data_IF_400947231677
#
_entry.id   IF_400947231677
#
_cell.length_a   1.000
_cell.length_b   1.000
_cell.length_c   1.000
_cell.angle_alpha   90.00
_cell.angle_beta   90.00
_cell.angle_gamma   90.00
#
_symmetry.space_group_name_H-M   'P 1'
#
loop_
_entity.id
_entity.type
_entity.pdbx_description
1 polymer ?
#
# COMPACT_ATOMS: atom_id res chain seq x y z
N UNK A 1 -3.86 -0.05 -24.16
CA UNK A 1 -3.99 -1.73 -25.13
C UNK A 1 -2.93 -1.82 -25.12
N UNK A 2 -2.66 -3.12 -24.30
CA UNK A 2 -1.74 -3.73 -23.88
C UNK A 2 -0.88 -4.61 -25.39
N UNK A 3 0.47 -4.37 -25.66
CA UNK A 3 0.96 -5.26 -26.69
C UNK A 3 0.32 -6.43 -26.96
N UNK A 4 0.19 -6.87 -28.13
CA UNK A 4 0.03 -8.23 -28.45
C UNK A 4 0.87 -9.11 -28.15
N UNK A 5 -0.34 -10.19 -27.38
CA UNK A 5 -0.03 -11.39 -26.53
C UNK A 5 0.05 -12.65 -27.37
N UNK A 6 1.22 -12.63 -27.39
CA UNK A 6 1.40 -14.50 -28.31
C UNK A 6 0.76 -15.49 -27.40
N UNK A 7 -0.22 -16.31 -27.03
CA UNK A 7 -0.03 -17.46 -25.98
C UNK A 7 0.70 -18.66 -26.97
N UNK A 8 1.50 -19.40 -25.43
CA UNK A 8 1.47 -20.81 -25.80
C UNK A 8 0.47 -21.78 -26.49
N UNK A 9 0.89 -22.64 -27.44
CA UNK A 9 -0.01 -23.57 -28.31
C UNK A 9 -0.88 -24.31 -27.34
N UNK A 10 -0.33 -24.56 -26.20
CA UNK A 10 -0.92 -25.50 -25.23
C UNK A 10 -2.08 -24.74 -24.21
N UNK A 11 -1.95 -23.58 -24.35
CA UNK A 11 -3.14 -22.67 -23.39
C UNK A 11 -4.02 -22.47 -24.56
N UNK A 12 -3.75 -21.82 -26.04
CA UNK A 12 -4.80 -22.16 -26.83
C UNK A 12 -5.14 -23.24 -27.06
N UNK A 13 -5.19 -24.64 -27.20
CA UNK A 13 -5.50 -25.38 -27.49
C UNK A 13 -6.42 -25.54 -26.23
N UNK A 14 -6.15 -25.45 -25.06
CA UNK A 14 -6.64 -25.92 -23.67
C UNK A 14 -8.09 -24.92 -23.79
N UNK A 15 -8.07 -23.54 -24.31
CA UNK A 15 -8.76 -22.45 -24.67
C UNK A 15 -9.79 -22.68 -25.04
N UNK A 16 -9.84 -23.66 -25.98
CA UNK A 16 -10.85 -24.10 -27.32
C UNK A 16 -11.76 -24.78 -26.61
N UNK A 17 -12.16 -25.67 -25.30
CA UNK A 17 -12.72 -25.58 -24.81
C UNK A 17 -14.07 -25.10 -24.07
N UNK A 18 -14.58 -25.47 -23.35
CA UNK A 18 -15.90 -24.56 -22.03
C UNK A 18 -14.90 -23.70 -21.64
N UNK A 19 -15.13 -22.73 -21.54
CA UNK A 19 -14.81 -21.21 -20.62
C UNK A 19 -13.91 -21.66 -19.27
N UNK A 20 -12.63 -21.49 -18.86
CA UNK A 20 -12.07 -22.13 -17.23
C UNK A 20 -12.46 -20.85 -16.65
N UNK A 21 -12.30 -21.75 -15.05
CA UNK A 21 -11.64 -20.09 -14.13
C UNK A 21 -10.55 -19.94 -14.26
N UNK A 22 -9.99 -18.89 -13.79
CA UNK A 22 -8.62 -18.62 -13.64
C UNK A 22 -8.51 -18.66 -12.18
N UNK A 23 -7.25 -18.85 -11.74
CA UNK A 23 -6.87 -18.99 -9.88
C UNK A 23 -5.46 -18.29 -10.19
N UNK A 24 -5.19 -17.51 -9.52
CA UNK A 24 -3.92 -16.91 -9.02
C UNK A 24 -3.72 -15.31 -8.22
N UNK A 25 -3.06 -15.99 -7.14
CA UNK A 25 -2.75 -15.08 -6.01
C UNK A 25 -1.18 -14.31 -6.20
N UNK A 26 -1.10 -13.79 -7.38
CA UNK A 26 -0.02 -13.02 -7.59
C UNK A 26 1.54 -13.42 -7.07
N UNK A 27 2.02 -12.53 -5.89
CA UNK A 27 3.42 -12.37 -5.64
C UNK A 27 3.58 -13.05 -4.40
N UNK A 28 2.12 -13.65 -3.77
CA UNK A 28 2.16 -14.22 -2.54
C UNK A 28 3.03 -15.40 -2.35
N UNK A 29 3.70 -15.04 -1.04
CA UNK A 29 4.59 -16.14 -0.60
C UNK A 29 3.78 -17.14 0.27
N UNK A 30 3.40 -18.46 -0.14
CA UNK A 30 2.76 -19.22 0.85
C UNK A 30 3.83 -20.48 1.88
N UNK A 31 3.66 -20.03 2.82
CA UNK A 31 4.64 -21.18 3.64
C UNK A 31 4.16 -23.07 3.27
N UNK A 32 3.08 -23.47 2.48
CA UNK A 32 3.31 -24.46 2.19
C UNK A 32 2.42 -24.23 0.95
N UNK A 33 3.15 -24.47 -0.19
CA UNK A 33 2.41 -24.32 -1.84
C UNK A 33 1.89 -25.57 -2.05
N UNK A 34 2.61 -26.57 -1.59
CA UNK A 34 2.13 -28.15 -1.78
C UNK A 34 0.47 -28.10 -1.59
N UNK A 35 0.43 -27.87 -0.24
CA UNK A 35 -0.89 -28.46 0.37
C UNK A 35 -2.05 -27.31 -0.55
N UNK A 36 -1.55 -25.89 -0.86
CA UNK A 36 -2.16 -25.07 -1.85
C UNK A 36 -2.69 -25.45 -3.04
N UNK A 37 -1.63 -26.04 -3.48
CA UNK A 37 -2.21 -26.35 -4.78
C UNK A 37 -3.00 -28.08 -4.85
N UNK A 38 -2.63 -28.66 -3.94
CA UNK A 38 -3.57 -30.25 -3.53
C UNK A 38 -5.35 -29.72 -3.82
N UNK A 39 -5.48 -28.39 -2.59
CA UNK A 39 -6.54 -27.78 -2.09
C UNK A 39 -7.21 -27.31 -3.22
N UNK A 40 -6.74 -26.45 -4.44
CA UNK A 40 -6.95 -25.72 -5.90
C UNK A 40 -7.43 -27.34 -6.93
N UNK A 41 -6.50 -27.98 -6.87
CA UNK A 41 -6.70 -29.26 -7.68
C UNK A 41 -8.32 -30.24 -7.30
N UNK A 42 -8.25 -30.12 -5.60
CA UNK A 42 -9.45 -30.87 -5.12
C UNK A 42 -10.95 -30.04 -5.46
N UNK A 43 -10.51 -28.53 -4.88
CA UNK A 43 -11.58 -27.57 -5.04
C UNK A 43 -12.02 -27.56 -6.41
N UNK A 44 -11.35 -27.54 -7.57
CA UNK A 44 -11.82 -27.70 -9.09
C UNK A 44 -12.20 -28.89 -9.48
N UNK A 45 -11.80 -30.59 -8.90
CA UNK A 45 -12.63 -31.26 -9.07
C UNK A 45 -14.03 -31.33 -8.44
N UNK A 46 -14.29 -30.88 -7.27
CA UNK A 46 -15.37 -30.70 -6.40
C UNK A 46 -16.37 -29.79 -7.18
N UNK A 47 -15.70 -28.91 -7.95
CA UNK A 47 -16.90 -27.74 -8.25
C UNK A 47 -17.18 -28.40 -9.85
N UNK A 48 -16.21 -29.02 -10.63
CA UNK A 48 -17.15 -29.77 -11.88
C UNK A 48 -16.37 -29.20 -12.86
N UNK A 49 -15.35 -28.00 -12.97
CA UNK A 49 -14.90 -26.96 -13.70
C UNK A 49 -13.65 -27.08 -14.73
N UNK A 50 -13.08 -26.56 -15.63
CA UNK A 50 -12.14 -26.27 -16.42
C UNK A 50 -11.15 -24.77 -15.16
N UNK A 51 -10.01 -25.59 -15.38
CA UNK A 51 -9.19 -23.89 -14.50
C UNK A 51 -7.77 -23.88 -14.99
N UNK A 52 -7.48 -22.61 -15.32
CA UNK A 52 -6.34 -21.97 -15.47
C UNK A 52 -5.57 -21.96 -13.94
N UNK A 53 -4.37 -22.46 -13.74
CA UNK A 53 -4.00 -21.60 -12.56
C UNK A 53 -2.42 -20.80 -12.61
N UNK A 54 -2.43 -19.88 -12.43
CA UNK A 54 -0.54 -18.98 -12.57
C UNK A 54 -0.06 -19.81 -11.58
N UNK A 55 1.09 -20.38 -11.93
CA UNK A 55 2.41 -20.48 -10.84
C UNK A 55 2.33 -19.71 -9.50
N UNK A 56 2.18 -18.21 -10.12
CA UNK A 56 2.71 -16.85 -9.26
C UNK A 56 4.26 -17.00 -9.15
N UNK A 57 4.61 -16.41 -7.86
CA UNK A 57 6.12 -16.23 -7.34
C UNK A 57 6.46 -17.37 -6.60
N UNK A 58 5.42 -18.78 -5.67
CA UNK A 58 5.00 -19.16 -5.04
C UNK A 58 5.54 -21.01 -5.61
N UNK A 59 5.46 -20.87 -7.06
CA UNK A 59 6.11 -21.81 -7.52
C UNK A 59 4.71 -22.98 -7.40
N UNK A 60 3.55 -22.85 -7.46
CA UNK A 60 2.94 -23.91 -7.55
C UNK A 60 2.59 -24.51 -8.73
N UNK A 61 2.35 -25.89 -8.84
CA UNK A 61 2.86 -26.88 -9.41
C UNK A 61 4.06 -27.06 -10.11
N UNK A 62 5.28 -26.78 -9.34
CA UNK A 62 6.80 -27.42 -9.59
C UNK A 62 6.96 -28.29 -9.27
N UNK A 63 6.12 -29.12 -8.74
CA UNK A 63 6.70 -30.54 -8.59
C UNK A 63 6.05 -32.08 -8.97
N UNK A 64 6.06 -32.69 -8.72
CA UNK A 64 5.43 -34.42 -9.78
C UNK A 64 3.74 -34.23 -9.38
N UNK A 65 3.49 -33.67 -9.81
CA UNK A 65 2.01 -33.55 -9.66
C UNK A 65 1.11 -34.50 -10.65
N UNK A 66 0.34 -35.14 -10.26
CA UNK A 66 -0.25 -36.21 -11.38
C UNK A 66 -1.68 -35.02 -11.70
N UNK A 67 -1.42 -33.99 -12.68
CA UNK A 67 -2.34 -32.91 -13.46
C UNK A 67 -3.51 -33.46 -13.93
N UNK A 68 -4.65 -32.86 -13.49
CA UNK A 68 -5.90 -33.48 -14.22
C UNK A 68 -6.30 -32.91 -15.52
N UNK A 69 -6.39 -33.77 -16.11
CA UNK A 69 -7.39 -32.97 -17.97
C UNK A 69 -8.00 -31.32 -17.82
N UNK A 70 -8.48 -31.30 -17.08
CA UNK A 70 -9.15 -30.06 -16.45
C UNK A 70 -8.32 -29.07 -16.06
N UNK A 71 -7.30 -29.41 -15.71
CA UNK A 71 -6.33 -28.26 -15.43
C UNK A 71 -5.25 -28.01 -16.18
N UNK A 72 -4.85 -26.64 -16.22
CA UNK A 72 -3.65 -26.18 -17.25
C UNK A 72 -3.19 -25.05 -16.50
N UNK A 73 -1.56 -25.23 -16.03
CA UNK A 73 -0.41 -24.15 -15.32
C UNK A 73 -0.13 -23.04 -16.52
N UNK A 74 -0.15 -22.18 -16.04
CA UNK A 74 0.60 -20.97 -16.38
C UNK A 74 1.49 -20.33 -15.76
N UNK A 75 2.49 -19.33 -16.81
CA UNK A 75 3.51 -18.22 -16.13
C UNK A 75 2.79 -17.36 -16.64
N UNK A 76 3.87 -16.29 -16.59
CA UNK A 76 2.92 -14.69 -16.51
C UNK A 76 2.17 -14.63 -18.18
N UNK A 77 1.24 -14.14 -17.76
CA UNK A 77 0.17 -13.79 -18.78
C UNK A 77 -0.67 -12.60 -18.33
N UNK A 78 -0.59 -11.44 -19.43
CA UNK A 78 -1.45 -10.56 -19.35
C UNK A 78 -3.05 -10.63 -18.79
N UNK A 79 -3.06 -10.14 -17.52
CA UNK A 79 -4.24 -10.69 -16.72
C UNK A 79 -5.71 -9.87 -17.74
N UNK A 80 -5.76 -8.39 -18.82
CA UNK A 80 -6.67 -8.17 -19.25
C UNK A 80 -7.10 -9.34 -20.73
N UNK A 81 -5.62 -9.92 -20.90
CA UNK A 81 -5.57 -11.20 -22.33
C UNK A 81 -6.67 -12.00 -21.49
N UNK A 82 -6.05 -12.61 -20.46
CA UNK A 82 -6.66 -14.18 -20.48
C UNK A 82 -8.34 -13.75 -18.84
N UNK A 83 -8.10 -12.52 -18.85
CA UNK A 83 -9.89 -12.48 -17.75
C UNK A 83 -10.79 -12.37 -18.96
N UNK A 84 -10.36 -11.93 -20.46
CA UNK A 84 -11.30 -11.81 -21.90
C UNK A 84 -12.10 -13.84 -21.46
N UNK A 85 -11.23 -14.51 -21.42
CA UNK A 85 -11.43 -15.92 -21.96
C UNK A 85 -11.89 -16.86 -20.80
N UNK A 86 -11.65 -16.73 -19.74
CA UNK A 86 -12.55 -17.75 -18.47
C UNK A 86 -13.93 -16.88 -18.14
N UNK A 87 -14.32 -17.69 -16.83
CA UNK A 87 -15.55 -17.45 -16.86
C UNK A 87 -15.61 -16.94 -15.32
N UNK A 88 -14.66 -16.98 -14.35
CA UNK A 88 -14.85 -16.39 -13.10
C UNK A 88 -13.01 -15.93 -12.64
N UNK A 89 -12.76 -15.28 -11.84
CA UNK A 89 -11.96 -15.40 -11.84
C UNK A 89 -11.63 -15.65 -9.74
N UNK A 90 -10.73 -16.32 -9.64
CA UNK A 90 -10.27 -16.58 -7.84
C UNK A 90 -8.79 -15.79 -7.64
N UNK A 91 -8.84 -14.67 -6.82
CA UNK A 91 -7.96 -14.14 -6.70
C UNK A 91 -7.61 -13.63 -5.13
N UNK A 92 -6.31 -13.26 -4.97
CA UNK A 92 -6.35 -12.48 -3.62
C UNK A 92 -6.83 -11.09 -3.10
N UNK A 93 -7.72 -10.57 -3.99
CA UNK A 93 -8.12 -9.06 -3.98
C UNK A 93 -7.37 -7.61 -3.93
N UNK A 94 -6.09 -8.00 -4.42
CA UNK A 94 -5.21 -6.82 -4.38
C UNK A 94 -5.84 -6.07 -5.54
N UNK A 95 -5.85 -4.69 -5.40
CA UNK A 95 -6.57 -3.59 -6.29
C UNK A 95 -6.82 -3.55 -7.27
N UNK A 96 -5.20 -3.92 -8.37
CA UNK A 96 -5.18 -4.07 -9.75
C UNK A 96 -6.00 -5.37 -10.31
N UNK A 97 -5.86 -6.39 -9.57
CA UNK A 97 -6.18 -7.62 -10.00
C UNK A 97 -7.62 -7.52 -10.43
N UNK A 98 -8.73 -7.17 -8.97
CA UNK A 98 -9.75 -7.00 -8.71
C UNK A 98 -10.22 -6.05 -9.82
N UNK A 99 -9.72 -4.85 -10.18
CA UNK A 99 -9.93 -3.62 -10.84
C UNK A 99 -9.73 -4.43 -12.46
N UNK A 100 -8.91 -5.63 -12.93
CA UNK A 100 -8.91 -5.80 -14.10
C UNK A 100 -9.92 -6.94 -14.30
N UNK A 101 -10.13 -7.60 -13.36
CA UNK A 101 -11.50 -8.71 -13.43
C UNK A 101 -12.60 -8.25 -13.66
N UNK A 102 -13.14 -6.98 -12.82
CA UNK A 102 -14.29 -5.99 -12.87
C UNK A 102 -14.43 -5.60 -14.47
N UNK A 103 -13.43 -4.67 -14.40
CA UNK A 103 -13.43 -4.25 -16.31
C UNK A 103 -13.49 -5.09 -17.69
N UNK A 104 -12.63 -6.87 -17.02
CA UNK A 104 -13.18 -7.66 -17.85
C UNK A 104 -14.69 -8.25 -17.69
N UNK A 105 -15.75 -8.12 -16.42
CA UNK A 105 -16.62 -8.35 -16.66
C UNK A 105 -17.19 -9.91 -16.12
N UNK A 106 -15.84 -9.95 -15.00
CA UNK A 106 -15.90 -11.16 -14.67
C UNK A 106 -15.86 -11.25 -13.35
N UNK A 107 -16.72 -12.27 -12.91
CA UNK A 107 -17.15 -12.71 -11.23
C UNK A 107 -16.17 -12.81 -10.92
N UNK A 108 -16.02 -12.28 -9.43
CA UNK A 108 -14.65 -12.67 -8.80
C UNK A 108 -14.77 -13.01 -7.16
N UNK A 109 -13.98 -14.42 -7.21
CA UNK A 109 -13.81 -15.10 -5.80
C UNK A 109 -12.12 -14.18 -5.04
N UNK A 110 -12.51 -13.44 -3.74
CA UNK A 110 -11.59 -13.11 -2.83
C UNK A 110 -11.12 -14.34 -2.11
N UNK A 111 -9.78 -15.06 -1.97
CA UNK A 111 -8.75 -15.09 -1.29
C UNK A 111 -8.20 -13.85 -0.53
N UNK A 112 -8.37 -13.44 0.44
CA UNK A 112 -7.53 -12.04 1.12
C UNK A 112 -6.52 -12.98 1.78
N UNK A 113 -5.33 -12.58 1.93
CA UNK A 113 -4.40 -12.96 2.68
C UNK A 113 -4.04 -11.87 3.93
N UNK A 114 -3.62 -10.35 3.40
CA UNK A 114 -3.51 -9.44 4.45
C UNK A 114 -3.59 -8.22 3.49
N UNK A 115 -3.77 -6.98 4.22
CA UNK A 115 -3.37 -5.60 3.71
C UNK A 115 -5.06 -5.28 3.07
N UNK A 116 -5.21 -4.59 1.97
CA UNK A 116 -6.40 -3.91 1.41
C UNK A 116 -7.33 -5.22 0.96
N UNK A 117 -6.77 -6.46 0.83
CA UNK A 117 -7.38 -7.87 0.31
C UNK A 117 -8.80 -8.03 0.86
N UNK A 118 -9.20 -7.96 1.97
CA UNK A 118 -10.47 -8.38 2.66
C UNK A 118 -11.32 -7.31 2.67
N UNK A 119 -10.74 -5.70 2.12
CA UNK A 119 -11.80 -4.69 1.70
C UNK A 119 -12.25 -4.50 0.35
N UNK A 120 -11.50 -5.34 -0.64
CA UNK A 120 -11.82 -5.61 -1.96
C UNK A 120 -12.87 -6.91 -1.79
N UNK A 121 -12.20 -7.89 -1.01
CA UNK A 121 -13.15 -9.65 -1.13
C UNK A 121 -15.45 -8.44 -0.37
N UNK A 122 -15.06 -7.84 0.14
CA UNK A 122 -16.14 -7.33 1.04
C UNK A 122 -16.76 -6.54 0.07
N UNK A 123 -16.58 -5.36 -0.72
CA UNK A 123 -17.03 -4.59 -1.72
C UNK A 123 -17.64 -5.27 -3.34
N UNK A 124 -16.19 -6.32 -3.38
CA UNK A 124 -17.03 -7.45 -4.52
C UNK A 124 -18.12 -8.23 -3.96
N UNK A 125 -18.59 -8.17 -2.82
CA UNK A 125 -19.68 -9.45 -2.38
C UNK A 125 -20.87 -8.23 -2.30
N UNK A 126 -21.03 -6.91 -1.28
CA UNK A 126 -21.93 -6.32 -1.59
C UNK A 126 -22.20 -5.80 -2.78
N UNK A 127 -21.29 -5.48 -4.08
CA UNK A 127 -22.00 -5.13 -5.36
C UNK A 127 -22.64 -6.59 -6.18
N UNK A 128 -22.52 -7.78 -5.46
CA UNK A 128 -22.91 -8.88 -5.94
C UNK A 128 -22.16 -9.58 -7.36
N UNK A 129 -21.09 -8.55 -7.20
CA UNK A 129 -20.08 -9.24 -8.45
C UNK A 129 -19.38 -10.62 -8.15
N UNK A 130 -19.73 -10.99 -7.01
CA UNK A 130 -19.06 -12.60 -6.34
C UNK A 130 -19.21 -12.86 -4.78
N UNK A 131 -19.01 -14.23 -4.32
CA UNK A 131 -19.68 -14.40 -2.95
C UNK A 131 -18.78 -13.64 -2.22
N UNK A 132 -19.01 -14.22 -0.84
CA UNK A 132 -17.96 -13.77 0.48
C UNK A 132 -16.57 -13.86 0.37
N UNK A 133 -16.16 -12.81 0.81
CA UNK A 133 -14.64 -13.71 0.30
C UNK A 133 -14.08 -14.46 1.82
N UNK A 134 -13.17 -15.54 1.46
CA UNK A 134 -12.89 -16.29 2.02
C UNK A 134 -11.66 -16.50 2.44
N UNK A 135 -10.98 -15.97 4.14
CA UNK A 135 -9.60 -15.53 4.27
C UNK A 135 -8.84 -17.03 4.11
N UNK A 136 -7.40 -16.40 3.73
CA UNK A 136 -6.99 -17.92 3.58
C UNK A 136 -6.67 -18.70 4.40
N UNK A 137 -6.71 -18.43 5.54
CA UNK A 137 -5.87 -19.11 6.86
C UNK A 137 -7.62 -20.13 6.85
N UNK A 138 -8.54 -19.30 6.67
CA UNK A 138 -9.88 -21.36 6.63
C UNK A 138 -10.27 -21.44 5.40
N UNK A 139 -9.51 -21.38 4.31
CA UNK A 139 -9.73 -21.84 2.90
C UNK A 139 -9.53 -23.72 3.16
N UNK A 140 -10.67 -23.71 2.66
CA UNK A 140 -11.02 -25.62 2.16
C UNK A 140 -11.28 -25.46 0.76
N UNK A 141 -10.97 -26.96 0.63
CA UNK A 141 -11.29 -27.40 -1.00
C UNK A 141 -12.86 -26.74 -1.36
N UNK A 142 -14.00 -27.71 0.00
CA UNK A 142 -15.09 -27.52 -0.09
C UNK A 142 -15.76 -26.01 -0.62
N UNK A 143 -14.90 -25.13 0.59
CA UNK A 143 -15.55 -24.00 0.69
C UNK A 143 -15.36 -22.88 -0.68
N UNK A 144 -13.98 -23.19 -1.03
CA UNK A 144 -13.66 -22.82 -3.12
C UNK A 144 -14.55 -23.44 -3.55
N UNK A 145 -15.15 -24.68 -3.86
CA UNK A 145 -15.75 -25.47 -4.94
C UNK A 145 -17.39 -24.39 -4.70
N UNK A 146 -17.51 -24.45 -3.25
CA UNK A 146 -19.02 -23.57 -3.31
C UNK A 146 -19.12 -22.08 -3.60
N UNK A 147 -17.72 -21.44 -3.44
CA UNK A 147 -17.87 -20.08 -4.31
C UNK A 147 -17.70 -20.08 -5.49
N UNK A 148 -16.69 -21.12 -5.76
CA UNK A 148 -17.07 -21.33 -7.59
C UNK A 148 -18.32 -21.52 -8.21
N UNK A 149 -19.18 -22.33 -7.35
CA UNK A 149 -20.79 -22.62 -7.88
C UNK A 149 -21.50 -21.46 -7.83
N UNK A 150 -21.22 -20.47 -6.68
CA UNK A 150 -21.95 -19.36 -6.56
C UNK A 150 -21.56 -18.26 -7.58
N UNK A 151 -20.45 -18.29 -8.08
CA UNK A 151 -19.69 -17.30 -8.86
C UNK A 151 -20.18 -17.23 -10.34
N UNK A 152 -20.32 -18.47 -10.85
CA UNK A 152 -20.87 -18.75 -12.20
C UNK A 152 -22.44 -18.80 -11.93
N UNK A 153 -23.58 -18.83 -11.05
CA UNK A 153 -24.59 -18.57 -11.36
C UNK A 153 -24.96 -17.15 -12.78
N UNK A 154 -25.88 -17.41 -13.10
CA UNK A 154 -26.03 -16.16 -13.76
C UNK A 154 -26.49 -14.57 -12.90
N UNK A 155 -27.05 -14.76 -11.87
CA UNK A 155 -27.15 -12.93 -11.58
C UNK A 155 -25.90 -12.96 -10.95
N UNK A 156 -24.85 -13.42 -10.81
CA UNK A 156 -23.46 -13.10 -10.45
C UNK A 156 -22.69 -12.23 -11.45
N UNK A 157 -22.80 -13.33 -12.71
CA UNK A 157 -22.57 -13.25 -13.84
C UNK A 157 -22.59 -11.44 -14.35
N UNK A 158 -24.57 -12.01 -14.41
CA UNK A 158 -24.61 -10.82 -15.31
C UNK A 158 -24.20 -9.22 -14.80
N UNK A 159 -24.11 -9.59 -12.86
CA UNK A 159 -23.76 -8.60 -12.58
C UNK A 159 -22.64 -7.59 -12.52
N UNK A 160 -21.21 -8.79 -12.84
CA UNK A 160 -20.29 -8.77 -13.20
C UNK A 160 -20.03 -7.88 -14.39
N UNK A 161 -20.91 -8.56 -15.31
CA UNK A 161 -20.91 -7.86 -16.72
C UNK A 161 -21.58 -6.51 -16.72
N UNK A 162 -22.69 -5.73 -15.86
CA UNK A 162 -23.05 -5.12 -15.56
C UNK A 162 -21.61 -3.55 -15.20
N UNK A 163 -21.35 -4.08 -13.97
CA UNK A 163 -20.18 -3.03 -13.73
C UNK A 163 -18.95 -3.04 -14.28
N UNK A 164 -18.72 -3.97 -15.76
CA UNK A 164 -17.33 -4.25 -16.12
C UNK A 164 -18.09 -2.89 -17.32
N UNK A 165 -19.19 -3.16 -18.09
CA UNK A 165 -19.79 -2.31 -18.87
C UNK A 165 -19.62 -0.46 -18.28
N UNK A 166 -19.70 -0.22 -17.30
CA UNK A 166 -20.02 1.00 -16.73
C UNK A 166 -18.46 1.26 -16.62
N UNK A 167 -17.37 0.46 -16.01
CA UNK A 167 -15.80 0.70 -15.29
C UNK A 167 -15.08 0.82 -17.32
N UNK A 168 -15.41 0.52 -17.92
CA UNK A 168 -15.07 0.73 -19.38
C UNK A 168 -15.81 1.99 -20.09
N UNK A 169 -16.93 2.26 -19.44
CA UNK A 169 -17.36 4.05 -20.03
C UNK A 169 -17.15 5.04 -18.77
N UNK A 170 -15.85 4.61 -18.13
CA UNK A 170 -15.36 5.60 -17.43
C UNK A 170 -14.23 5.99 -18.07
N UNK A 171 -13.70 7.27 -17.90
CA UNK A 171 -12.48 7.54 -18.41
C UNK A 171 -11.66 8.56 -16.72
N UNK A 172 -11.43 6.98 -16.25
CA UNK A 172 -10.54 7.77 -15.04
C UNK A 172 -9.46 8.00 -15.11
N UNK A 173 -8.53 7.69 -16.07
CA UNK A 173 -6.96 8.06 -16.60
C UNK A 173 -6.96 9.35 -17.26
N UNK A 174 -8.55 10.05 -17.76
CA UNK A 174 -8.43 11.53 -18.40
C UNK A 174 -8.53 12.25 -17.86
N UNK A 175 -9.79 11.58 -16.94
CA UNK A 175 -10.17 12.69 -15.29
C UNK A 175 -8.59 12.93 -14.42
N UNK A 176 -8.21 11.42 -13.89
CA UNK A 176 -6.98 11.71 -13.57
C UNK A 176 -5.78 12.81 -13.59
N UNK A 177 -5.76 12.87 -15.53
CA UNK A 177 -4.35 13.40 -15.75
C UNK A 177 -4.72 15.07 -15.98
N UNK A 178 -6.51 15.45 -16.18
CA UNK A 178 -6.74 16.58 -15.98
C UNK A 178 -6.66 17.14 -14.84
N UNK A 179 -7.40 16.20 -13.80
CA UNK A 179 -7.14 16.81 -11.98
C UNK A 179 -5.75 17.42 -11.73
N UNK A 180 -4.81 16.49 -12.23
CA UNK A 180 -2.89 16.46 -11.96
C UNK A 180 -2.82 17.91 -12.49
N UNK A 181 -3.43 18.01 -13.96
CA UNK A 181 -2.47 19.70 -15.04
C UNK A 181 -3.30 20.66 -14.00
N UNK A 182 -4.82 20.18 -13.52
CA UNK A 182 -5.74 21.67 -13.08
C UNK A 182 -5.28 22.50 -11.37
N UNK A 183 -4.14 21.14 -10.72
CA UNK A 183 -3.67 21.63 -9.67
C UNK A 183 -2.31 21.64 -10.43
N UNK A 184 -1.48 21.69 -10.99
CA UNK A 184 -0.42 22.16 -11.63
C UNK A 184 -0.35 23.68 -11.62
N UNK A 185 0.61 24.47 -10.97
CA UNK A 185 0.77 25.81 -11.20
C UNK A 185 1.19 25.99 -12.41
N UNK A 186 1.06 25.80 -13.86
CA UNK A 186 1.85 25.99 -14.92
C UNK A 186 2.82 27.61 -15.50
N UNK A 187 2.48 28.44 -14.76
CA UNK A 187 3.03 29.70 -14.73
C UNK A 187 4.06 29.71 -13.76
N UNK A 188 4.22 28.60 -13.00
CA UNK A 188 5.24 28.55 -11.98
C UNK A 188 6.49 27.94 -12.28
N UNK A 189 6.37 26.73 -13.08
CA UNK A 189 7.01 25.79 -13.94
C UNK A 189 7.45 26.08 -15.21
N UNK A 190 6.99 27.31 -16.28
CA UNK A 190 7.84 27.47 -17.64
C UNK A 190 8.92 28.25 -17.51
N UNK A 191 9.68 27.84 -18.24
CA UNK A 191 10.38 28.69 -18.89
C UNK A 191 10.52 30.55 -19.28
N UNK A 192 10.97 31.53 -18.84
CA UNK A 192 10.56 32.65 -19.34
C UNK A 192 11.26 32.78 -20.66
N UNK A 193 11.79 31.93 -21.10
CA UNK A 193 12.57 32.37 -22.79
C UNK A 193 11.86 31.59 -23.57
N UNK A 194 11.74 30.62 -23.47
CA UNK A 194 10.88 29.63 -24.24
C UNK A 194 9.73 28.96 -23.03
N UNK A 195 8.38 29.36 -23.08
CA UNK A 195 7.09 29.13 -22.52
C UNK A 195 7.09 27.42 -22.97
N UNK A 196 7.16 26.87 -23.67
CA UNK A 196 7.34 25.51 -24.16
C UNK A 196 8.35 24.42 -23.39
N UNK A 197 8.64 24.96 -22.68
CA UNK A 197 10.00 24.42 -22.00
C UNK A 197 10.17 24.21 -20.35
N UNK A 198 10.11 23.39 -19.67
CA UNK A 198 10.31 23.77 -18.23
C UNK A 198 11.36 24.73 -17.71
N UNK A 199 11.09 25.12 -16.66
CA UNK A 199 12.42 25.86 -16.06
C UNK A 199 12.96 25.02 -14.90
N UNK A 200 14.61 25.16 -15.10
CA UNK A 200 14.94 24.53 -13.97
C UNK A 200 15.68 25.74 -13.00
N UNK A 201 15.76 26.66 -13.44
CA UNK A 201 16.69 27.42 -12.92
C UNK A 201 16.24 28.89 -12.96
N UNK A 202 16.45 30.09 -11.83
CA UNK A 202 16.02 31.16 -11.17
C UNK A 202 17.16 32.22 -11.42
N UNK A 203 17.13 32.94 -12.16
CA UNK A 203 18.08 34.25 -11.78
C UNK A 203 18.21 34.91 -10.25
N UNK A 204 18.64 34.89 -9.63
CA UNK A 204 19.11 35.44 -8.30
C UNK A 204 18.65 36.79 -8.56
N UNK A 205 17.71 37.28 -7.67
CA UNK A 205 17.61 38.99 -7.74
C UNK A 205 16.45 39.56 -8.96
N UNK A 206 16.08 38.16 -9.51
CA UNK A 206 14.66 38.69 -10.64
C UNK A 206 14.03 37.35 -10.51
N UNK A 207 12.86 38.11 -11.12
CA UNK A 207 11.85 37.01 -10.93
C UNK A 207 11.78 36.52 -12.25
N UNK A 208 13.25 35.80 -13.37
CA UNK A 208 13.29 35.13 -14.49
C UNK A 208 13.40 33.99 -14.05
N UNK A 209 12.46 32.97 -14.28
CA UNK A 209 12.57 31.69 -14.48
C UNK A 209 13.05 30.82 -15.78
N UNK A 210 14.33 30.10 -16.06
CA UNK A 210 14.65 29.69 -17.02
C UNK A 210 15.34 28.52 -17.00
N UNK A 211 15.22 27.60 -18.17
CA UNK A 211 15.28 26.23 -18.50
C UNK A 211 17.00 25.75 -18.45
N UNK A 212 16.94 24.83 -18.31
CA UNK A 212 18.74 24.20 -17.93
C UNK A 212 19.35 24.41 -19.84
N UNK A 213 18.98 23.88 -21.00
CA UNK A 213 19.62 24.93 -22.06
C UNK A 213 19.50 26.03 -22.35
N UNK A 214 18.64 27.29 -21.75
CA UNK A 214 18.89 28.44 -21.98
C UNK A 214 20.04 29.00 -20.64
N UNK A 215 20.34 28.55 -19.44
CA UNK A 215 21.19 28.58 -18.74
C UNK A 215 22.20 28.45 -19.39
N UNK A 216 22.53 27.19 -19.78
CA UNK A 216 23.85 26.67 -20.61
C UNK A 216 24.38 27.41 -21.85
N UNK A 217 23.55 27.90 -22.96
CA UNK A 217 23.88 29.11 -23.82
C UNK A 217 24.31 30.44 -23.26
N UNK A 218 23.56 31.07 -22.01
CA UNK A 218 23.63 32.31 -21.98
C UNK A 218 25.18 32.30 -21.16
N UNK A 219 25.74 31.18 -20.09
CA UNK A 219 26.87 31.21 -19.90
C UNK A 219 27.79 31.08 -20.62
N UNK A 220 27.89 29.95 -21.59
CA UNK A 220 28.80 30.04 -22.56
C UNK A 220 29.30 31.02 -23.80
N UNK A 221 28.25 31.94 -23.51
CA UNK A 221 28.16 33.47 -23.94
C UNK A 221 28.99 34.28 -23.62
N UNK A 222 28.99 33.84 -21.82
CA UNK A 222 29.74 34.92 -20.96
C UNK A 222 28.75 36.29 -20.63
N UNK A 223 26.94 36.31 -20.74
CA UNK A 223 26.50 36.62 -20.80
C UNK A 223 25.34 36.26 -19.25
N UNK A 224 25.81 35.82 -18.44
CA UNK A 224 25.36 35.10 -17.19
C UNK A 224 26.39 34.07 -16.82
N UNK A 225 26.68 34.67 -15.37
CA UNK A 225 26.96 33.82 -14.88
C UNK A 225 27.01 33.00 -13.41
N UNK A 226 27.45 31.76 -13.35
CA UNK A 226 26.93 30.63 -12.55
C UNK A 226 26.45 31.16 -11.11
N UNK A 227 27.18 31.79 -10.84
CA UNK A 227 27.39 32.25 -9.20
C UNK A 227 25.41 33.28 -9.18
N UNK A 228 25.06 33.41 -10.62
CA UNK A 228 24.16 34.33 -10.41
C UNK A 228 22.52 33.65 -10.77
N UNK A 229 22.63 32.26 -10.43
CA UNK A 229 22.04 31.60 -10.77
C UNK A 229 21.35 30.35 -9.41
N UNK A 230 20.38 30.27 -9.65
CA UNK A 230 20.16 29.23 -8.16
C UNK A 230 19.02 28.45 -8.76
N UNK A 231 18.61 27.18 -8.29
CA UNK A 231 17.61 25.73 -8.27
C UNK A 231 16.43 26.36 -8.39
N UNK A 232 15.37 26.45 -9.39
CA UNK A 232 14.18 26.66 -9.51
C UNK A 232 13.44 25.86 -8.35
N UNK A 233 12.68 25.83 -7.37
CA UNK A 233 11.71 24.97 -6.42
C UNK A 233 10.31 25.75 -6.70
N UNK A 234 9.76 25.60 -7.28
CA UNK A 234 8.42 26.07 -7.42
C UNK A 234 7.54 25.63 -6.45
N UNK A 235 7.39 24.31 -5.87
CA UNK A 235 6.92 24.18 -4.65
C UNK A 235 7.69 23.48 -3.96
N UNK A 236 8.05 23.67 -2.51
CA UNK A 236 8.19 23.15 -1.49
C UNK A 236 7.12 22.20 -0.48
N UNK A 237 7.07 21.07 -1.02
CA UNK A 237 6.64 19.80 -0.23
C UNK A 237 7.41 19.68 1.07
N UNK A 238 6.63 20.39 2.46
CA UNK A 238 7.19 19.55 3.47
C UNK A 238 6.92 17.80 3.60
N UNK A 239 7.95 17.08 3.37
CA UNK A 239 7.79 15.75 3.27
C UNK A 239 7.45 15.00 4.95
N UNK A 240 7.86 16.19 5.59
CA UNK A 240 7.65 15.79 7.52
C UNK A 240 5.90 15.54 7.03
N UNK A 241 5.75 14.68 6.71
CA UNK A 241 3.96 14.00 7.26
C UNK A 241 4.56 13.30 8.75
N UNK A 242 5.25 13.94 9.50
CA UNK A 242 5.70 12.99 10.89
C UNK A 242 4.40 13.45 11.67
N UNK A 243 4.32 12.68 12.66
CA UNK A 243 3.25 13.20 13.67
C UNK A 243 2.84 14.64 14.03
N UNK A 244 2.13 15.10 14.23
CA UNK A 244 1.63 16.54 14.47
C UNK A 244 1.66 16.51 16.20
N UNK A 245 1.30 15.22 16.87
CA UNK A 245 1.95 15.55 18.25
C UNK A 245 1.84 14.26 18.60
N UNK A 246 2.71 14.08 20.11
CA UNK A 246 2.63 12.82 20.72
C UNK A 246 1.99 11.24 20.38
N UNK A 247 0.58 11.96 20.61
CA UNK A 247 -0.31 10.69 20.42
C UNK A 247 -0.32 10.43 19.06
N UNK A 248 -0.68 11.17 17.95
CA UNK A 248 -0.13 10.37 16.50
C UNK A 248 1.02 9.76 16.41
N UNK A 249 2.01 10.27 16.76
CA UNK A 249 3.55 9.71 16.76
C UNK A 249 3.69 8.09 17.42
N UNK A 250 2.77 8.03 18.28
CA UNK A 250 2.67 6.68 18.83
C UNK A 250 1.77 5.82 17.97
N UNK A 251 0.54 6.16 17.75
CA UNK A 251 -0.10 5.85 16.52
C UNK A 251 0.19 5.26 15.53
N UNK A 252 0.88 5.98 14.56
CA UNK A 252 1.77 6.27 13.39
C UNK A 252 2.94 5.10 13.55
N UNK A 253 3.54 5.19 14.59
CA UNK A 253 4.68 4.29 14.68
C UNK A 253 4.15 2.52 15.17
N UNK A 254 2.87 2.43 15.60
CA UNK A 254 2.13 1.26 16.12
C UNK A 254 1.89 0.57 14.68
N UNK A 255 1.09 1.76 13.75
CA UNK A 255 0.80 0.69 12.76
C UNK A 255 1.51 0.20 11.90
N UNK A 256 2.66 1.18 11.73
CA UNK A 256 4.12 0.61 11.01
C UNK A 256 4.76 -0.52 11.12
N UNK A 257 4.88 -0.37 12.80
CA UNK A 257 5.45 -1.85 13.39
C UNK A 257 4.40 -2.89 12.88
N UNK A 258 3.09 -2.62 13.14
CA UNK A 258 1.90 -3.68 12.66
C UNK A 258 2.36 -4.24 11.40
N UNK A 259 2.59 -3.44 10.70
CA UNK A 259 2.51 -4.03 9.14
C UNK A 259 4.07 -4.59 8.71
N UNK A 260 5.00 -4.33 9.48
CA UNK A 260 6.18 -5.18 8.96
C UNK A 260 6.00 -6.36 10.14
N UNK A 261 5.04 -6.59 10.76
CA UNK A 261 5.20 -7.75 11.63
C UNK A 261 3.91 -8.60 10.80
N UNK A 262 4.21 -9.39 10.18
CA UNK A 262 3.26 -10.26 9.33
C UNK A 262 3.43 -11.70 9.99
N UNK A 263 2.43 -11.83 11.50
CA UNK A 263 2.02 -12.94 12.30
C UNK A 263 1.86 -12.30 13.57
N UNK A 264 1.33 -12.62 14.03
CA UNK A 264 1.48 -12.26 15.81
C UNK A 264 0.27 -12.33 17.08
N UNK A 265 -0.39 -12.14 16.26
CA UNK A 265 -1.49 -11.85 17.04
C UNK A 265 -2.01 -12.24 18.34
N UNK A 266 -1.84 -13.17 19.57
CA UNK A 266 -2.06 -13.94 20.14
C UNK A 266 -1.79 -13.43 21.79
N UNK A 267 -0.37 -12.62 21.32
CA UNK A 267 0.13 -11.97 23.07
C UNK A 267 0.16 -10.85 23.31
N UNK A 268 -0.74 -10.24 22.31
CA UNK A 268 -0.30 -8.79 22.18
C UNK A 268 -2.04 -7.95 22.55
N UNK A 269 -3.15 -8.80 22.43
CA UNK A 269 -4.25 -8.33 23.25
C UNK A 269 -4.33 -7.59 24.32
N UNK A 270 -3.71 -8.57 25.35
CA UNK A 270 -3.98 -8.21 26.51
C UNK A 270 -2.58 -6.70 27.56
N UNK A 271 -1.66 -6.53 26.30
CA UNK A 271 -1.19 -5.76 27.05
C UNK A 271 -1.79 -4.14 26.31
N UNK A 272 -2.18 -4.01 24.88
CA UNK A 272 -2.70 -3.41 24.62
C UNK A 272 -4.12 -2.65 25.05
N UNK A 273 -5.22 -3.59 25.33
CA UNK A 273 -5.77 -3.10 25.80
C UNK A 273 -5.84 -2.44 27.11
N UNK A 274 -4.53 -2.94 28.20
CA UNK A 274 -4.15 -2.01 29.48
C UNK A 274 -4.04 -0.72 29.19
N UNK A 275 -2.94 -0.85 28.26
CA UNK A 275 -2.25 0.62 27.58
C UNK A 275 -3.11 1.65 26.81
N UNK A 276 -4.14 1.78 26.43
CA UNK A 276 -4.88 2.08 25.57
C UNK A 276 -6.09 2.60 26.97
N UNK A 277 -6.22 1.83 27.52
CA UNK A 277 -7.36 2.17 28.98
C UNK A 277 -6.92 2.87 29.57
N UNK A 278 -5.38 2.59 30.39
CA UNK A 278 -4.91 3.51 30.88
C UNK A 278 -4.87 4.86 30.52
N UNK A 279 -4.76 5.47 29.53
CA UNK A 279 -4.27 6.45 28.63
C UNK A 279 -5.63 7.51 27.79
N UNK A 280 -6.44 6.52 28.19
CA UNK A 280 -8.09 7.03 27.75
C UNK A 280 -8.66 7.39 29.45
N UNK A 281 -8.61 6.55 29.72
CA UNK A 281 -9.49 6.50 31.10
C UNK A 281 -8.98 7.82 32.24
N UNK A 282 -7.73 8.20 31.99
CA UNK A 282 -6.90 9.06 32.98
C UNK A 282 -6.39 10.69 32.62
N UNK A 283 -7.33 11.26 31.99
CA UNK A 283 -7.18 12.54 31.76
C UNK A 283 -6.76 13.13 33.11
N UNK A 284 -5.13 13.03 33.28
CA UNK A 284 -4.54 13.90 34.58
C UNK A 284 -3.20 13.48 34.16
N UNK A 285 -2.27 14.43 33.64
CA UNK A 285 -1.44 14.49 33.87
C UNK A 285 -1.02 14.42 35.66
N UNK A 286 -0.53 13.94 36.01
CA UNK A 286 0.31 13.51 37.35
C UNK A 286 1.78 13.12 37.65
N UNK A 287 2.75 13.92 37.33
CA UNK A 287 4.10 13.67 38.10
C UNK A 287 4.01 11.73 38.94
N UNK A 288 3.69 11.39 37.95
CA UNK A 288 4.10 9.85 38.60
C UNK A 288 4.70 8.75 37.50
N UNK A 289 6.17 8.64 38.08
CA UNK A 289 6.86 7.62 37.63
C UNK A 289 7.13 7.41 35.96
N UNK A 290 8.46 7.12 36.13
CA UNK A 290 9.50 6.45 35.19
C UNK A 290 9.41 5.24 34.93
N UNK A 291 8.26 4.16 35.67
CA UNK A 291 8.50 2.98 36.35
C UNK A 291 7.47 2.18 34.91
N UNK A 292 6.17 3.00 34.97
CA UNK A 292 5.26 2.09 33.82
C UNK A 292 5.99 1.76 32.44
N UNK A 293 6.61 2.83 31.92
CA UNK A 293 7.28 2.53 30.73
C UNK A 293 8.18 1.59 30.63
N UNK A 294 9.28 1.43 31.85
CA UNK A 294 10.45 0.88 32.03
C UNK A 294 10.23 -1.08 32.06
N UNK A 295 8.68 -0.81 32.95
CA UNK A 295 8.43 -2.18 33.34
C UNK A 295 7.97 -2.84 32.17
N UNK A 296 7.51 -2.18 30.57
CA UNK A 296 7.10 -2.28 29.43
C UNK A 296 8.62 -2.84 28.80
N UNK A 297 9.06 -2.72 28.47
CA UNK A 297 10.40 -2.48 27.98
C UNK A 297 11.27 -3.89 28.36
N UNK A 298 10.62 -4.56 29.65
CA UNK A 298 11.48 -5.52 30.28
C UNK A 298 10.84 -6.69 29.62
N UNK A 299 9.69 -7.13 29.63
CA UNK A 299 8.86 -8.27 28.68
C UNK A 299 9.40 -8.46 27.63
N UNK A 300 10.13 -7.54 26.90
CA UNK A 300 10.60 -8.08 25.41
C UNK A 300 11.31 -8.77 25.04
N UNK A 301 12.62 -8.77 26.41
CA UNK A 301 14.24 -9.04 26.02
C UNK A 301 14.40 -11.03 26.31
N UNK A 302 13.42 -11.71 25.58
CA UNK A 302 12.98 -12.89 25.52
C UNK A 302 12.51 -13.77 24.28
N UNK A 303 12.09 -12.47 22.93
CA UNK A 303 12.18 -12.69 21.43
C UNK A 303 13.20 -12.83 20.88
N UNK A 304 13.69 -13.52 19.96
CA UNK A 304 14.86 -13.92 19.25
C UNK A 304 15.13 -12.97 18.20
N UNK A 305 16.47 -12.55 18.68
CA UNK A 305 17.34 -11.73 17.22
C UNK A 305 16.88 -11.12 15.76
N UNK A 306 15.75 -10.84 15.35
CA UNK A 306 15.09 -10.51 14.56
C UNK A 306 13.85 -8.99 14.72
N UNK A 307 14.48 -8.57 16.14
CA UNK A 307 13.38 -7.35 16.32
C UNK A 307 13.74 -6.46 17.05
N UNK A 308 15.10 -5.36 16.44
CA UNK A 308 15.93 -4.44 16.50
C UNK A 308 15.17 -3.27 16.03
N UNK A 309 14.18 -3.02 15.36
CA UNK A 309 13.65 -1.69 14.50
C UNK A 309 12.45 -1.41 15.29
N UNK A 310 11.52 -1.92 15.61
CA UNK A 310 9.96 -1.10 15.65
C UNK A 310 10.65 -0.78 17.24
N UNK A 311 11.49 -0.81 18.01
CA UNK A 311 11.47 -0.11 19.50
C UNK A 311 12.62 0.87 18.80
N UNK A 312 12.99 1.13 18.10
CA UNK A 312 13.54 2.45 17.79
C UNK A 312 12.97 3.08 16.76
N UNK A 313 12.04 2.83 16.16
CA UNK A 313 10.51 3.74 15.67
C UNK A 313 9.70 4.25 16.05
N UNK A 314 9.21 3.55 17.02
CA UNK A 314 8.46 3.80 18.39
C UNK A 314 9.04 5.25 18.66
N UNK A 315 10.41 4.82 19.14
CA UNK A 315 10.64 6.24 19.83
C UNK A 315 10.96 7.29 19.05
N UNK A 316 11.51 7.27 17.64
CA UNK A 316 11.84 7.97 16.90
C UNK A 316 10.61 9.04 16.57
N UNK A 317 9.32 8.46 15.95
CA UNK A 317 8.04 9.23 16.23
C UNK A 317 7.53 9.08 17.11
N UNK A 318 7.64 9.32 18.57
CA UNK A 318 7.51 9.38 19.58
C UNK A 318 8.06 10.97 19.83
N UNK A 319 9.18 10.59 19.46
CA UNK A 319 10.31 12.17 19.66
C UNK A 319 9.39 13.63 18.66
N UNK A 320 9.72 12.87 17.39
CA UNK A 320 8.92 13.54 16.23
C UNK A 320 8.06 14.09 16.78
N UNK A 321 6.83 13.70 17.45
CA UNK A 321 5.03 13.97 17.70
C UNK A 321 5.98 15.03 19.13
N UNK A 322 6.51 14.91 20.24
CA UNK A 322 6.95 16.05 21.09
C UNK A 322 7.75 17.00 20.07
N UNK A 323 8.46 17.06 19.24
CA UNK A 323 8.80 18.07 18.46
C UNK A 323 8.26 18.72 17.46
N UNK A 324 7.27 18.49 17.20
CA UNK A 324 6.07 19.09 16.27
C UNK A 324 5.14 19.54 17.24
N UNK A 325 4.69 19.01 18.38
CA UNK A 325 3.49 19.68 19.48
C UNK A 325 3.57 21.12 19.46
N UNK A 326 4.81 22.03 19.41
CA UNK A 326 4.43 23.57 19.09
C UNK A 326 3.47 24.07 18.32
N UNK A 327 4.08 23.19 17.08
CA UNK A 327 2.74 23.98 15.33
C UNK A 327 1.66 23.22 15.81
N UNK A 328 0.78 22.92 17.49
CA UNK A 328 -0.36 22.71 17.64
C UNK A 328 -0.94 24.18 18.17
N UNK A 329 0.00 25.08 18.52
CA UNK A 329 0.05 26.56 19.07
C UNK A 329 -0.08 27.76 18.35
N UNK A 330 0.39 27.49 17.34
CA UNK A 330 1.02 28.40 15.91
C UNK A 330 2.10 28.89 16.05
N UNK A 331 3.21 28.25 16.89
CA UNK A 331 4.69 28.23 16.44
C UNK A 331 5.08 27.90 14.76
N UNK A 332 5.75 28.76 14.36
CA UNK A 332 6.04 28.49 12.96
C UNK A 332 7.04 28.20 13.02
N UNK A 333 8.28 28.29 14.30
CA UNK A 333 9.88 28.06 13.95
C UNK A 333 10.00 27.10 14.81
N UNK A 334 9.90 25.82 14.17
CA UNK A 334 10.09 24.42 15.05
C UNK A 334 11.61 24.03 13.94
N UNK A 335 12.74 24.01 14.91
CA UNK A 335 14.08 23.59 14.41
C UNK A 335 14.26 22.58 13.65
N UNK A 336 15.02 22.12 12.86
CA UNK A 336 15.10 20.47 12.53
C UNK A 336 15.49 19.33 13.59
N UNK A 337 15.21 18.45 13.41
CA UNK A 337 15.45 17.32 14.68
C UNK A 337 17.04 17.22 14.67
N UNK A 338 17.41 16.91 16.35
CA UNK A 338 18.51 16.57 15.92
C UNK A 338 19.04 15.29 15.80
N UNK A 339 20.07 14.53 14.88
CA UNK A 339 20.13 13.07 14.62
C UNK A 339 20.13 12.06 15.52
N UNK A 340 19.35 11.26 15.75
CA UNK A 340 18.96 10.14 16.51
C UNK A 340 19.28 8.85 15.75
N UNK A 341 20.54 8.64 16.41
CA UNK A 341 21.27 7.24 15.86
C UNK A 341 20.95 5.94 16.72
N UNK A 342 20.13 5.89 18.06
CA UNK A 342 19.42 5.20 18.83
C UNK A 342 18.63 5.18 19.88
N UNK A 343 17.92 4.42 20.63
CA UNK A 343 17.36 4.60 22.07
C UNK A 343 17.84 5.64 23.05
N UNK A 344 19.28 5.82 23.46
CA UNK A 344 19.43 6.84 24.56
C UNK A 344 19.76 8.01 23.80
N UNK A 345 19.76 8.46 22.50
CA UNK A 345 19.59 9.25 22.14
C UNK A 345 18.55 9.83 21.54
N UNK A 346 17.51 9.04 21.47
CA UNK A 346 16.58 9.20 20.95
C UNK A 346 15.36 9.93 22.15
N UNK A 347 15.82 9.17 23.47
CA UNK A 347 15.05 9.43 24.90
C UNK A 347 15.69 10.92 25.81
N UNK A 348 17.20 11.59 25.58
CA UNK A 348 17.52 12.25 25.30
C UNK A 348 17.36 13.45 24.50
N UNK A 349 16.82 13.67 23.17
CA UNK A 349 16.14 14.27 22.48
C UNK A 349 14.71 14.57 22.93
N UNK A 350 14.12 13.93 23.51
CA UNK A 350 12.89 14.00 23.34
C UNK A 350 12.63 14.35 25.11
N UNK A 351 13.46 14.26 25.88
CA UNK A 351 13.19 15.27 27.24
C UNK A 351 13.89 16.52 27.15
N UNK A 352 14.70 16.71 26.10
CA UNK A 352 15.11 18.44 25.95
C UNK A 352 14.20 19.19 25.17
N UNK A 353 13.55 18.23 24.11
CA UNK A 353 12.25 18.89 23.45
C UNK A 353 10.97 18.86 24.26
N UNK A 354 10.72 17.81 25.58
CA UNK A 354 9.67 18.12 26.54
C UNK A 354 9.80 19.32 27.63
N UNK A 355 11.13 19.35 27.74
CA UNK A 355 12.17 21.08 28.48
C UNK A 355 11.15 21.88 27.98
N UNK A 356 11.77 21.79 26.62
CA UNK A 356 11.72 23.17 25.90
C UNK A 356 9.78 23.49 25.83
N UNK A 357 9.11 22.55 25.53
CA UNK A 357 7.81 22.63 25.68
C UNK A 357 6.81 23.40 26.97
N UNK A 358 7.51 23.17 27.96
CA UNK A 358 7.39 22.59 29.54
C UNK A 358 7.70 24.69 30.00
N UNK A 359 9.00 25.05 29.36
CA UNK A 359 9.16 26.06 29.05
C UNK A 359 8.52 27.31 28.51
N UNK A 360 8.21 27.22 27.44
CA UNK A 360 7.33 27.77 26.62
C UNK A 360 6.11 28.07 26.96
N UNK A 361 4.97 26.90 27.63
CA UNK A 361 3.87 26.76 28.29
C UNK A 361 4.21 27.81 29.37
N UNK A 362 5.00 28.21 30.14
CA UNK A 362 5.16 29.62 31.06
C UNK A 362 4.81 30.75 30.71
N UNK A 363 5.35 31.19 29.05
CA UNK A 363 5.56 32.05 28.28
C UNK A 363 3.76 32.54 27.81
N UNK A 364 3.48 31.79 27.44
CA UNK A 364 2.10 31.71 27.19
C UNK A 364 1.12 30.85 27.88
N UNK A 365 0.28 31.80 28.65
CA UNK A 365 -0.81 31.06 29.63
C UNK A 365 -1.93 31.43 28.60
N UNK A 366 -2.90 30.15 28.81
CA UNK A 366 -4.24 29.57 27.59
C UNK A 366 -4.65 30.85 27.69
#
# INVERSE_FOLDING_TARGET
MSSPYTPPPELEEFLNGPPPIYIGFGSIIVDDPKKLTLLLLEAVNLAGVRAIISHGWGELGSEDFVIPPNVHFIGSCPHDWIFEKVSCVVHHGGAGTTAAAMACGKPSIIVPFFGDQPFWGEMIAEIGAGPKPIPFKKLTAPDLAAAIGAALEPDIKQRAKELGEQIRNESGVDAGVTSFHHHLEHSNLSCGIVSSLPAAWKIRGTGIQIGSCGVALLVNRGLLSTDKIELLRPQKYDLNIGPRDPFSGMVFAFIDSAAEIGGGLSHFGASTQGLFRSIFEKGSVHSGKRSAFASSMKGIGKASVNVVRAPIDIAFAFTQGLHNAPKLWGDQHVELPETVEGIPTGLKAASKDLEQLLASRKIYPA
#
